data_IF_677083007309
#
_entry.id   IF_677083007309
#
_cell.length_a   1.000
_cell.length_b   1.000
_cell.length_c   1.000
_cell.angle_alpha   90.00
_cell.angle_beta   90.00
_cell.angle_gamma   90.00
#
_symmetry.space_group_name_H-M   'P 1'
#
loop_
_entity.id
_entity.type
_entity.pdbx_description
1 polymer ?
#
# COMPACT_ATOMS: atom_id res chain seq x y z
N UNK A 1 33.80 -76.47 -0.23
CA UNK A 1 33.92 -75.34 0.17
C UNK A 1 34.29 -74.24 -0.61
N UNK A 2 33.02 -73.57 -1.07
CA UNK A 2 32.63 -71.89 -0.53
C UNK A 2 33.24 -71.04 -1.43
N UNK A 3 31.94 -70.61 -2.30
CA UNK A 3 31.66 -69.64 -3.08
C UNK A 3 31.82 -67.92 -2.33
N UNK A 4 33.30 -67.11 -3.06
CA UNK A 4 33.52 -66.03 -2.71
C UNK A 4 32.36 -65.07 -3.43
N UNK A 5 31.09 -64.49 -3.46
CA UNK A 5 30.47 -63.46 -3.97
C UNK A 5 31.22 -62.19 -3.17
N UNK A 6 31.96 -61.36 -4.21
CA UNK A 6 32.24 -59.86 -4.46
C UNK A 6 30.75 -59.06 -4.39
N UNK A 7 30.81 -58.36 -2.92
CA UNK A 7 29.79 -57.68 -2.97
C UNK A 7 30.06 -56.81 -3.84
N UNK A 8 29.53 -55.92 -4.46
CA UNK A 8 30.01 -54.55 -5.51
C UNK A 8 29.81 -53.68 -4.82
N UNK A 9 30.63 -52.37 -3.76
CA UNK A 9 30.10 -51.22 -3.03
C UNK A 9 29.43 -50.84 -3.63
N UNK A 10 27.95 -50.16 -3.45
CA UNK A 10 27.29 -49.46 -4.01
C UNK A 10 28.34 -47.93 -3.52
N UNK A 11 28.38 -47.13 -4.82
CA UNK A 11 28.71 -46.23 -4.34
C UNK A 11 27.71 -44.92 -4.10
N UNK A 12 27.95 -44.79 -2.35
CA UNK A 12 27.18 -43.84 -2.52
C UNK A 12 27.88 -41.94 -2.66
N UNK A 13 26.95 -41.19 -2.98
CA UNK A 13 27.70 -39.83 -3.56
C UNK A 13 28.34 -39.31 -2.46
N UNK A 14 29.64 -39.05 -2.96
CA UNK A 14 30.34 -37.85 -1.88
C UNK A 14 29.66 -36.72 -1.44
N UNK A 15 29.63 -36.19 -0.31
CA UNK A 15 29.59 -35.22 0.40
C UNK A 15 29.66 -33.96 -0.17
N UNK A 16 30.64 -33.79 -1.29
CA UNK A 16 30.90 -32.73 -1.93
C UNK A 16 29.56 -32.41 -3.14
N UNK A 17 29.16 -33.67 -3.58
CA UNK A 17 27.71 -34.20 -4.76
C UNK A 17 26.76 -33.20 -3.70
N UNK A 18 27.03 -33.74 -2.74
CA UNK A 18 25.10 -33.26 -1.93
C UNK A 18 25.50 -31.92 -2.03
N UNK A 19 26.87 -31.31 -1.17
CA UNK A 19 26.65 -29.43 -1.22
C UNK A 19 26.59 -29.23 -2.91
N UNK A 20 26.84 -29.40 -3.48
CA UNK A 20 26.95 -28.71 -5.07
C UNK A 20 25.70 -28.90 -5.46
N UNK A 21 24.84 -30.03 -4.99
CA UNK A 21 23.41 -30.08 -5.60
C UNK A 21 22.47 -29.32 -5.29
N UNK A 22 22.61 -28.76 -3.41
CA UNK A 22 21.92 -28.24 -2.58
C UNK A 22 22.28 -26.21 -3.35
N UNK A 23 23.48 -26.51 -3.78
CA UNK A 23 23.86 -24.85 -4.19
C UNK A 23 23.21 -24.25 -5.17
N UNK A 24 23.15 -25.92 -6.36
CA UNK A 24 22.30 -25.26 -7.57
C UNK A 24 20.84 -25.16 -7.38
N UNK A 25 20.26 -26.00 -6.22
CA UNK A 25 19.01 -25.45 -6.22
C UNK A 25 18.33 -24.76 -5.33
N UNK A 26 19.35 -23.88 -4.63
CA UNK A 26 19.43 -22.91 -4.04
C UNK A 26 19.10 -21.56 -5.02
N UNK A 27 20.13 -21.84 -5.97
CA UNK A 27 20.32 -20.63 -6.94
C UNK A 27 19.14 -20.93 -7.86
N UNK A 28 18.38 -22.10 -8.03
CA UNK A 28 17.05 -22.56 -9.01
C UNK A 28 16.22 -21.56 -8.13
N UNK A 29 16.11 -21.57 -6.74
CA UNK A 29 14.71 -20.84 -6.13
C UNK A 29 14.71 -19.24 -6.12
N UNK A 30 16.06 -19.27 -6.06
CA UNK A 30 16.33 -17.72 -6.06
C UNK A 30 16.14 -17.08 -7.37
N UNK A 31 16.47 -17.76 -9.14
CA UNK A 31 16.32 -17.00 -9.79
C UNK A 31 14.66 -17.02 -10.38
N UNK A 32 14.21 -18.43 -9.39
CA UNK A 32 12.98 -18.53 -9.84
C UNK A 32 11.68 -17.41 -8.92
N UNK A 33 11.98 -16.83 -7.44
CA UNK A 33 11.68 -16.14 -7.35
C UNK A 33 11.84 -14.17 -7.43
N UNK A 34 12.88 -14.26 -8.17
CA UNK A 34 13.78 -13.17 -8.98
C UNK A 34 12.44 -12.75 -10.06
N UNK A 35 12.41 -13.64 -10.48
CA UNK A 35 11.23 -13.77 -12.25
C UNK A 35 9.97 -12.97 -11.73
N UNK A 36 9.69 -13.93 -10.79
CA UNK A 36 8.28 -13.90 -10.01
C UNK A 36 7.85 -12.66 -9.31
N UNK A 37 9.12 -12.05 -8.95
CA UNK A 37 8.83 -10.27 -8.39
C UNK A 37 8.93 -9.87 -9.48
N UNK A 38 9.69 -9.78 -10.70
CA UNK A 38 9.75 -9.35 -11.86
C UNK A 38 8.56 -9.20 -12.33
N UNK A 39 7.89 -10.29 -12.11
CA UNK A 39 6.53 -10.66 -13.28
C UNK A 39 5.86 -9.85 -12.28
N UNK A 40 5.62 -9.95 -11.19
CA UNK A 40 4.15 -8.82 -10.12
C UNK A 40 4.76 -7.59 -10.66
N UNK A 41 6.30 -7.28 -10.90
CA UNK A 41 5.98 -5.79 -10.86
C UNK A 41 5.85 -4.91 -12.37
N UNK A 42 6.00 -6.11 -13.31
CA UNK A 42 5.67 -5.80 -14.76
C UNK A 42 4.20 -5.87 -15.03
N UNK A 43 3.24 -6.31 -13.98
CA UNK A 43 1.96 -6.24 -14.03
C UNK A 43 1.34 -5.20 -13.34
N UNK A 44 2.21 -4.68 -12.60
CA UNK A 44 1.93 -3.22 -11.69
C UNK A 44 2.29 -2.19 -12.15
N UNK A 45 3.48 -1.92 -13.44
CA UNK A 45 3.31 -0.69 -13.82
C UNK A 45 2.74 -0.18 -14.39
N UNK A 46 1.80 -0.61 -15.69
CA UNK A 46 0.69 -0.22 -16.19
C UNK A 46 0.01 0.63 -15.85
N UNK A 47 -0.42 -0.32 -14.32
CA UNK A 47 -1.51 0.37 -13.16
C UNK A 47 -1.15 1.40 -12.51
N UNK A 48 0.70 2.17 -12.08
CA UNK A 48 1.24 2.71 -11.30
C UNK A 48 1.31 4.15 -12.45
N UNK A 49 1.39 3.60 -14.05
CA UNK A 49 1.86 5.07 -14.49
C UNK A 49 0.31 5.47 -14.69
N UNK A 50 -0.52 5.12 -14.67
CA UNK A 50 -2.27 5.17 -14.77
C UNK A 50 -2.40 6.61 -13.44
N UNK A 51 -1.87 5.74 -12.36
CA UNK A 51 -1.90 6.48 -10.84
C UNK A 51 -0.88 7.66 -11.02
N UNK A 52 0.34 7.75 -11.72
CA UNK A 52 0.84 8.90 -11.78
C UNK A 52 0.48 9.88 -12.77
N UNK A 53 -0.04 9.85 -13.55
CA UNK A 53 -1.26 10.60 -14.41
C UNK A 53 -2.22 11.50 -13.68
N UNK A 54 -3.05 10.70 -12.77
CA UNK A 54 -3.54 11.19 -12.02
C UNK A 54 -3.10 12.08 -10.56
N UNK A 55 -2.41 11.55 -10.33
CA UNK A 55 -1.13 12.61 -9.82
C UNK A 55 -1.19 13.67 -10.07
N UNK A 56 -0.36 14.10 -11.39
CA UNK A 56 0.19 15.13 -11.96
C UNK A 56 -0.74 16.12 -12.32
N UNK A 57 -2.31 16.09 -11.93
CA UNK A 57 -3.06 17.28 -12.66
C UNK A 57 -3.53 17.96 -11.61
N UNK A 58 -2.72 18.76 -10.41
CA UNK A 58 -2.73 19.06 -9.37
C UNK A 58 -3.63 19.22 -8.39
N UNK A 59 -4.90 18.06 -8.71
CA UNK A 59 -6.17 17.93 -7.66
C UNK A 59 -6.02 17.31 -6.86
N UNK A 60 -6.49 17.79 -5.44
CA UNK A 60 -6.88 17.38 -4.15
C UNK A 60 -8.32 17.22 -4.35
N UNK A 61 -8.58 16.33 -3.64
CA UNK A 61 -9.50 15.18 -3.38
C UNK A 61 -10.09 15.02 -2.24
N UNK A 62 -11.79 15.08 -1.90
CA UNK A 62 -12.31 14.71 -0.68
C UNK A 62 -11.56 13.13 -0.06
N UNK A 63 -11.40 12.90 0.70
CA UNK A 63 -11.17 11.58 1.51
C UNK A 63 -12.61 10.88 1.06
N UNK A 64 -13.69 11.27 0.71
CA UNK A 64 -14.82 10.23 0.23
C UNK A 64 -14.13 10.21 -1.21
N UNK A 65 -13.59 10.39 -2.01
CA UNK A 65 -13.28 10.37 -3.68
C UNK A 65 -12.04 9.83 -3.30
N UNK A 66 -11.10 9.54 -2.39
CA UNK A 66 -10.01 8.95 -2.67
C UNK A 66 -10.21 7.33 -2.16
N UNK A 67 -11.31 7.02 -1.28
CA UNK A 67 -11.46 5.54 -0.65
C UNK A 67 -12.15 4.76 -1.98
N UNK A 68 -12.75 4.97 -2.91
CA UNK A 68 -12.93 4.57 -3.98
C UNK A 68 -11.63 4.32 -4.98
N UNK A 69 -10.70 5.10 -5.16
CA UNK A 69 -9.69 5.21 -6.14
C UNK A 69 -8.45 4.27 -5.03
N UNK A 70 -8.73 4.37 -4.03
CA UNK A 70 -7.76 2.94 -3.11
C UNK A 70 -8.64 1.80 -3.56
N UNK A 71 -9.80 1.28 -3.57
CA UNK A 71 -10.35 0.30 -3.67
C UNK A 71 -10.32 -0.53 -5.25
N UNK A 72 -10.22 0.53 -6.13
CA UNK A 72 -9.93 0.48 -7.59
C UNK A 72 -8.32 -0.10 -7.25
N UNK A 73 -7.54 0.51 -6.76
CA UNK A 73 -6.16 -0.04 -6.67
C UNK A 73 -5.89 -1.79 -6.15
N UNK A 74 -7.04 -2.38 -5.65
CA UNK A 74 -6.90 -3.38 -4.85
C UNK A 74 -6.94 -3.33 -3.34
N UNK A 75 -6.95 -1.93 -2.63
CA UNK A 75 -7.04 -1.72 -1.07
C UNK A 75 -8.26 -1.98 -0.83
N UNK A 76 -8.80 -2.62 0.13
CA UNK A 76 -10.57 -2.49 0.73
C UNK A 76 -10.46 -2.10 1.55
N UNK A 77 -10.97 -0.68 1.19
CA UNK A 77 -11.13 0.71 1.77
C UNK A 77 -12.22 0.88 1.91
N UNK A 78 -13.13 2.22 2.43
CA UNK A 78 -14.22 2.64 2.64
C UNK A 78 -14.14 4.27 3.11
N UNK A 79 -14.99 4.86 2.76
CA UNK A 79 -14.51 6.49 2.88
C UNK A 79 -14.53 6.66 4.85
N UNK A 80 -15.42 6.01 5.55
CA UNK A 80 -14.95 5.94 7.07
C UNK A 80 -14.09 5.18 7.69
N UNK A 81 -13.39 4.26 7.03
CA UNK A 81 -12.15 3.57 7.33
C UNK A 81 -10.90 4.15 7.29
N UNK A 82 -11.57 5.37 6.07
CA UNK A 82 -9.84 6.08 5.28
C UNK A 82 -9.83 6.86 6.20
N UNK A 83 -10.88 7.57 6.92
CA UNK A 83 -10.56 8.93 8.07
C UNK A 83 -10.20 8.10 9.10
N UNK A 84 -10.54 7.28 9.88
CA UNK A 84 -9.97 6.24 10.70
C UNK A 84 -8.52 5.81 10.40
N UNK A 85 -8.12 5.13 9.23
CA UNK A 85 -6.98 5.03 8.91
C UNK A 85 -5.80 6.37 8.87
N UNK A 86 -6.37 7.35 8.56
CA UNK A 86 -5.75 8.83 8.39
C UNK A 86 -5.74 9.32 9.90
N UNK A 87 -6.56 9.32 10.69
CA UNK A 87 -6.42 9.11 12.15
C UNK A 87 -5.20 8.31 12.74
N UNK A 88 -5.28 7.15 12.60
CA UNK A 88 -4.38 6.15 13.05
C UNK A 88 -3.03 6.52 12.67
N UNK A 89 -2.46 6.66 11.51
CA UNK A 89 -1.43 7.53 10.60
C UNK A 89 -0.94 8.77 11.48
N UNK A 90 -2.02 9.50 12.18
CA UNK A 90 -1.86 10.90 12.81
C UNK A 90 -1.87 11.91 11.85
N UNK A 91 -2.12 11.53 10.30
CA UNK A 91 -2.49 12.84 10.00
C UNK A 91 -3.62 13.70 10.29
N UNK A 92 -4.53 12.72 10.28
CA UNK A 92 -5.66 14.04 11.12
C UNK A 92 -6.42 14.02 12.23
N UNK A 93 -6.93 14.43 12.94
CA UNK A 93 -7.49 14.50 14.27
C UNK A 93 -8.97 14.91 14.42
N UNK A 94 -9.61 14.94 15.43
CA UNK A 94 -11.09 15.82 16.31
C UNK A 94 -10.48 16.61 16.69
N UNK A 95 -10.60 17.85 16.25
CA UNK A 95 -10.53 19.13 16.58
C UNK A 95 -12.00 19.43 17.43
N UNK A 96 -12.44 20.63 16.86
CA UNK A 96 -13.25 20.95 17.85
C UNK A 96 -14.73 21.29 17.51
N UNK A 97 -15.79 20.59 18.19
CA UNK A 97 -17.10 20.02 17.76
C UNK A 97 -16.72 18.46 17.18
N UNK A 98 -16.02 17.82 17.26
CA UNK A 98 -15.33 16.77 16.63
C UNK A 98 -15.41 16.46 15.53
N UNK A 99 -14.72 17.47 14.74
CA UNK A 99 -14.52 17.90 13.37
C UNK A 99 -13.19 17.02 12.85
N UNK A 100 -12.81 16.87 11.71
CA UNK A 100 -11.74 16.26 11.12
C UNK A 100 -11.08 17.50 10.65
N UNK A 101 -9.86 17.47 10.98
CA UNK A 101 -8.65 18.48 10.85
C UNK A 101 -7.51 18.09 10.70
N UNK A 102 -6.42 18.32 9.72
CA UNK A 102 -5.58 18.01 9.54
C UNK A 102 -4.19 18.66 10.34
N UNK A 103 -3.27 17.34 11.05
CA UNK A 103 -2.30 17.96 11.38
C UNK A 103 -1.23 18.66 10.58
N UNK A 104 -0.85 19.61 11.41
CA UNK A 104 0.39 20.55 10.23
C UNK A 104 1.42 19.65 9.51
N UNK A 105 2.03 18.85 10.54
CA UNK A 105 2.87 18.06 9.25
C UNK A 105 2.47 16.75 8.71
N UNK A 106 1.34 16.76 8.10
CA UNK A 106 0.90 16.03 7.30
C UNK A 106 0.57 16.99 6.04
N UNK A 107 -0.27 18.25 6.41
CA UNK A 107 0.02 19.44 5.31
C UNK A 107 1.52 19.74 4.69
N UNK A 108 2.51 20.11 5.70
CA UNK A 108 3.85 20.22 5.25
C UNK A 108 5.03 19.04 5.04
N UNK A 109 4.32 17.87 5.05
CA UNK A 109 4.62 17.21 4.10
C UNK A 109 4.12 16.64 2.94
N UNK A 110 3.00 17.40 2.33
CA UNK A 110 2.55 17.47 1.29
C UNK A 110 1.12 16.40 1.21
N UNK A 111 0.88 15.73 2.18
CA UNK A 111 0.04 14.94 2.12
C UNK A 111 -1.04 15.17 1.93
N UNK A 112 -1.83 16.11 2.46
CA UNK A 112 -2.94 16.66 3.08
C UNK A 112 -3.16 18.16 3.02
N UNK A 113 -4.16 18.58 2.11
CA UNK A 113 -4.39 20.61 2.01
C UNK A 113 -6.15 20.38 3.02
N UNK A 114 -6.07 21.62 3.05
CA UNK A 114 -7.42 22.24 3.97
C UNK A 114 -8.16 23.04 2.70
N UNK A 115 -9.10 22.98 2.60
CA UNK A 115 -10.48 23.33 1.55
C UNK A 115 -10.92 24.31 2.29
N UNK A 116 -11.11 25.37 2.32
CA UNK A 116 -12.13 26.54 3.42
C UNK A 116 -13.42 26.06 2.47
N UNK A 117 -14.24 25.96 3.36
CA UNK A 117 -15.90 25.65 2.91
C UNK A 117 -16.75 26.89 3.24
N UNK A 118 -18.01 27.19 2.32
CA UNK A 118 -18.66 28.33 2.77
C UNK A 118 -19.34 28.13 4.00
N UNK A 119 -20.03 29.24 4.74
CA UNK A 119 -20.77 29.12 5.80
C UNK A 119 -21.80 28.56 5.29
N UNK A 120 -22.27 27.94 6.44
CA UNK A 120 -23.89 27.18 6.24
C UNK A 120 -24.83 27.63 6.83
N UNK A 121 -26.47 28.44 6.53
CA UNK A 121 -27.28 28.34 7.81
C UNK A 121 -27.76 27.45 8.57
N UNK A 122 -27.78 27.74 9.80
CA UNK A 122 -28.68 26.59 10.87
C UNK A 122 -29.79 27.05 10.53
N UNK A 123 -30.05 25.51 10.38
CA UNK A 123 -31.80 25.62 10.38
C UNK A 123 -32.99 25.66 11.73
N UNK A 124 -32.15 25.63 12.76
CA UNK A 124 -32.90 25.80 13.73
C UNK A 124 -32.97 27.18 13.98
N UNK A 125 -31.44 27.81 14.65
CA UNK A 125 -31.59 29.26 14.61
C UNK A 125 -31.70 30.33 13.20
N UNK A 126 -31.51 29.59 12.00
CA UNK A 126 -30.96 30.78 10.82
C UNK A 126 -30.16 31.51 10.53
N UNK A 127 -29.37 31.68 11.84
CA UNK A 127 -28.05 32.05 11.75
C UNK A 127 -26.96 31.61 10.40
N UNK A 128 -25.97 32.50 10.35
CA UNK A 128 -24.86 31.79 9.57
C UNK A 128 -24.01 31.21 10.53
N UNK A 129 -23.47 29.53 10.15
CA UNK A 129 -22.46 29.23 10.53
C UNK A 129 -21.07 29.19 10.04
N UNK A 130 -19.88 29.17 10.24
CA UNK A 130 -18.61 28.83 9.58
C UNK A 130 -18.90 27.34 9.18
N UNK A 131 -18.31 27.01 8.35
CA UNK A 131 -18.21 25.57 7.73
C UNK A 131 -16.80 24.86 8.41
N UNK A 132 -16.96 23.60 9.05
CA UNK A 132 -15.83 23.11 8.80
C UNK A 132 -14.60 23.30 7.98
N UNK A 133 -13.31 23.54 7.80
CA UNK A 133 -12.62 23.09 6.62
C UNK A 133 -12.56 22.13 6.53
N UNK A 134 -12.67 21.52 4.51
CA UNK A 134 -12.49 20.11 4.56
C UNK A 134 -11.13 20.08 4.10
N UNK A 135 -10.68 18.34 4.77
CA UNK A 135 -9.31 17.95 4.43
C UNK A 135 -9.71 16.96 2.85
N UNK A 136 -8.17 17.60 2.45
CA UNK A 136 -8.40 17.47 1.12
C UNK A 136 -6.79 16.41 1.51
N UNK A 137 -6.75 15.59 0.13
CA UNK A 137 -6.25 14.41 0.24
C UNK A 137 -4.89 14.61 -1.50
N UNK A 138 -4.03 15.30 -1.43
CA UNK A 138 -2.88 15.47 -2.57
C UNK A 138 -2.58 13.94 -3.36
N UNK A 139 -2.56 14.39 -4.65
CA UNK A 139 -1.86 13.10 -5.22
C UNK A 139 -0.62 12.24 -4.66
N UNK A 140 -0.09 13.34 -3.84
CA UNK A 140 1.54 12.51 -2.68
C UNK A 140 0.74 11.98 -2.15
N UNK A 141 -0.33 12.45 -1.30
CA UNK A 141 -1.16 11.71 -0.50
C UNK A 141 -1.34 10.36 -0.69
N UNK A 142 -2.76 10.03 -1.80
CA UNK A 142 -2.98 9.14 -2.37
C UNK A 142 -2.25 7.82 -2.96
N UNK A 143 -0.90 8.43 -3.32
CA UNK A 143 0.18 7.26 -3.68
C UNK A 143 0.78 6.84 -2.48
N UNK A 144 1.03 7.70 -1.12
CA UNK A 144 1.57 7.48 0.13
C UNK A 144 0.84 6.53 0.42
N UNK A 145 -0.76 6.92 0.46
CA UNK A 145 -1.41 5.52 1.14
C UNK A 145 -1.60 4.40 0.15
N UNK A 146 -1.64 4.57 -1.08
CA UNK A 146 -1.30 2.86 -1.95
C UNK A 146 -0.43 2.34 -1.79
N UNK A 147 0.58 2.94 -0.66
CA UNK A 147 1.79 2.38 -0.96
C UNK A 147 1.98 1.33 0.34
N UNK A 148 1.49 1.88 1.26
CA UNK A 148 1.47 2.31 2.89
C UNK A 148 0.02 0.70 2.89
N UNK A 149 -0.67 0.63 2.38
CA UNK A 149 -2.00 -0.02 2.36
C UNK A 149 -1.87 -1.16 2.07
N UNK A 150 -1.03 -1.34 0.72
CA UNK A 150 -1.02 -1.96 -0.28
C UNK A 150 -0.14 -3.09 -0.26
N UNK A 151 0.91 -2.22 0.34
CA UNK A 151 2.27 -3.65 1.43
C UNK A 151 1.29 -4.44 2.37
N UNK A 152 0.18 -3.91 3.01
CA UNK A 152 -0.25 -4.58 4.04
C UNK A 152 -1.67 -5.99 2.99
N UNK A 153 -2.05 -6.06 2.26
CA UNK A 153 -2.65 -6.56 1.50
C UNK A 153 -2.74 -7.53 0.54
N UNK A 154 -1.47 -7.48 0.27
CA UNK A 154 0.05 -8.64 -0.50
C UNK A 154 -0.28 -9.80 -0.07
N UNK A 155 -0.69 -10.22 1.38
CA UNK A 155 -0.44 -11.58 2.35
C UNK A 155 -1.80 -12.33 2.28
N UNK A 156 -2.35 -13.38 1.27
CA UNK A 156 -3.26 -14.26 2.00
C UNK A 156 -2.11 -15.09 2.75
#
# INVERSE_FOLDING_TARGET
MVSAVIVKARNEPSDAAWRRSGDIAARILENLAQRDARSAAAKLAPRAEAWDEIAGAGTDYAVRDVAPMLSRAGIETGPQRLFETLHELGWIYRGEKRRWAPYARAVDAGFLKVRAMAPYRDRDTGDLVPAAPQVRVTAKGVERLRVRLGAGALTP
#
